data_IF_498517139590
#
_entry.id   IF_498517139590
#
_cell.length_a   1.000
_cell.length_b   1.000
_cell.length_c   1.000
_cell.angle_alpha   90.00
_cell.angle_beta   90.00
_cell.angle_gamma   90.00
#
_symmetry.space_group_name_H-M   'P 1'
#
loop_
_entity.id
_entity.type
_entity.pdbx_description
1 polymer ?
#
# COMPACT_ATOMS: atom_id res chain seq x y z
N UNK A 1 11.81 -9.34 0.49
CA UNK A 1 13.00 -8.24 1.27
C UNK A 1 13.63 -7.78 0.61
N UNK A 2 14.58 -8.69 -0.11
CA UNK A 2 16.11 -7.94 -0.98
C UNK A 2 15.86 -7.44 -2.41
N UNK A 3 14.87 -8.34 -3.39
CA UNK A 3 14.20 -8.34 -4.64
C UNK A 3 14.53 -6.80 -5.13
N UNK A 4 14.84 -5.88 -4.17
CA UNK A 4 14.65 -3.92 -4.00
C UNK A 4 16.10 -3.30 -3.28
N UNK A 5 17.06 -4.55 -2.85
CA UNK A 5 17.29 -3.85 -2.00
C UNK A 5 16.66 -3.95 -0.49
N UNK A 6 17.73 -3.70 1.02
CA UNK A 6 17.26 -3.62 1.89
C UNK A 6 16.51 -2.43 1.70
N UNK A 7 14.75 -2.44 2.71
CA UNK A 7 15.00 -0.93 3.23
C UNK A 7 14.92 -0.23 4.55
N UNK A 8 15.27 1.46 4.73
CA UNK A 8 15.63 1.96 5.59
C UNK A 8 14.65 1.57 6.78
N UNK A 9 13.64 1.83 6.52
CA UNK A 9 12.41 1.63 7.39
C UNK A 9 11.39 0.48 6.67
N UNK A 10 10.53 0.16 8.00
CA UNK A 10 9.77 -1.06 7.46
C UNK A 10 8.30 -0.97 8.30
N UNK A 11 7.31 -0.39 8.06
CA UNK A 11 6.37 -0.02 8.72
C UNK A 11 4.96 -1.81 8.67
N UNK A 12 5.02 -1.86 10.11
CA UNK A 12 4.08 -3.48 9.60
C UNK A 12 2.87 -3.22 10.64
N UNK A 13 1.76 -3.27 10.61
CA UNK A 13 0.78 -3.94 11.69
C UNK A 13 1.11 -4.48 13.11
N UNK A 14 0.71 -4.73 14.23
CA UNK A 14 0.83 -5.61 15.34
C UNK A 14 0.31 -6.83 14.77
N UNK A 15 0.58 -7.63 14.08
CA UNK A 15 0.37 -8.98 13.95
C UNK A 15 0.94 -9.49 14.71
N UNK A 16 0.55 -10.86 15.51
CA UNK A 16 2.14 -11.54 16.14
C UNK A 16 2.96 -12.07 14.95
N UNK A 17 2.93 -12.40 13.63
CA UNK A 17 3.82 -12.86 12.49
C UNK A 17 4.88 -11.69 12.81
N UNK A 18 4.92 -10.44 12.44
CA UNK A 18 5.47 -9.86 12.63
C UNK A 18 6.35 -8.89 13.98
N UNK A 19 6.03 -9.34 15.16
CA UNK A 19 6.28 -9.46 16.55
C UNK A 19 7.34 -10.33 17.14
N UNK A 20 7.64 -11.41 15.62
CA UNK A 20 8.47 -12.53 16.23
C UNK A 20 9.54 -12.01 16.38
N UNK A 21 10.57 -12.59 17.40
CA UNK A 21 12.31 -12.39 17.11
C UNK A 21 12.49 -12.97 15.95
N UNK A 22 12.56 -13.25 14.92
CA UNK A 22 12.78 -13.88 13.81
C UNK A 22 12.52 -12.79 12.94
N UNK A 23 11.57 -11.86 13.28
CA UNK A 23 11.42 -10.89 12.62
C UNK A 23 12.14 -9.76 12.67
N UNK A 24 12.07 -9.52 14.16
CA UNK A 24 13.51 -8.44 14.66
C UNK A 24 14.79 -8.49 14.35
N UNK A 25 15.18 -9.92 14.46
CA UNK A 25 16.37 -10.37 13.89
C UNK A 25 16.69 -10.09 12.36
N UNK A 26 16.22 -10.45 11.93
CA UNK A 26 15.97 -10.22 9.88
C UNK A 26 16.41 -8.60 9.94
N UNK A 27 14.92 -7.86 10.83
CA UNK A 27 15.13 -6.32 10.55
C UNK A 27 16.61 -6.01 10.59
N UNK A 28 17.14 -6.05 12.08
CA UNK A 28 18.55 -5.78 12.76
C UNK A 28 19.67 -6.29 11.66
N UNK A 29 19.51 -7.82 10.88
CA UNK A 29 20.93 -7.62 10.18
C UNK A 29 20.51 -7.14 8.88
N UNK A 30 19.26 -6.44 8.09
CA UNK A 30 19.38 -5.59 7.56
C UNK A 30 19.61 -4.31 7.39
N UNK A 31 19.69 -3.59 9.13
CA UNK A 31 20.00 -2.31 9.30
C UNK A 31 19.04 -1.72 8.72
N UNK A 32 17.57 -2.57 8.94
CA UNK A 32 15.90 -2.01 9.04
C UNK A 32 15.37 -1.20 10.22
N UNK A 33 14.83 -0.11 10.12
CA UNK A 33 14.21 0.48 11.28
C UNK A 33 12.85 -0.18 11.23
N UNK A 34 12.28 -0.86 11.79
CA UNK A 34 11.03 -1.65 12.19
C UNK A 34 10.19 -0.67 13.01
N UNK A 35 9.48 -0.46 12.09
CA UNK A 35 7.92 0.98 12.92
C UNK A 35 7.00 -0.28 13.27
N UNK A 36 5.77 0.04 13.97
CA UNK A 36 4.81 -0.32 14.21
C UNK A 36 3.42 0.49 14.16
N UNK A 37 2.46 0.35 13.82
CA UNK A 37 1.32 1.03 13.29
C UNK A 37 0.52 0.90 14.38
N UNK A 38 0.11 2.03 14.74
CA UNK A 38 -0.81 2.25 15.95
C UNK A 38 -2.35 1.59 15.89
N UNK A 39 -2.28 0.51 17.09
CA UNK A 39 -3.69 0.00 16.96
C UNK A 39 -4.42 0.81 16.28
N UNK A 40 -5.47 -0.17 15.54
CA UNK A 40 -6.70 0.51 15.12
C UNK A 40 -6.69 2.17 14.09
N UNK A 41 -5.34 2.13 13.51
CA UNK A 41 -5.39 3.23 12.88
C UNK A 41 -4.96 2.89 11.19
N UNK A 42 -6.62 2.27 10.92
CA UNK A 42 -6.57 1.58 9.26
C UNK A 42 -6.13 2.95 8.10
N UNK A 43 -5.87 4.33 8.73
CA UNK A 43 -5.24 4.99 7.83
C UNK A 43 -4.54 4.99 7.24
N UNK A 44 -3.47 4.51 8.09
CA UNK A 44 -1.69 3.77 8.41
C UNK A 44 -1.38 2.73 7.02
N UNK A 45 -2.33 1.89 7.24
CA UNK A 45 -2.44 0.32 6.39
C UNK A 45 -3.45 0.49 5.42
N UNK A 46 -4.44 1.30 5.37
CA UNK A 46 -5.10 1.92 4.09
C UNK A 46 -4.87 1.80 2.78
N UNK A 47 -3.00 2.55 2.35
CA UNK A 47 -2.91 2.27 1.24
C UNK A 47 -2.55 0.60 1.21
N UNK A 48 -1.88 -0.27 1.82
CA UNK A 48 -1.73 -1.42 1.74
C UNK A 48 -2.93 -2.62 1.85
N UNK A 49 -4.12 -2.06 2.46
CA UNK A 49 -5.52 -3.05 2.34
C UNK A 49 -5.99 -2.78 0.85
N UNK A 50 -6.08 -1.08 0.09
CA UNK A 50 -6.51 -0.96 -0.79
C UNK A 50 -5.78 -1.94 -2.11
N UNK A 51 -4.25 -1.52 -1.94
CA UNK A 51 -3.56 -2.60 -3.28
C UNK A 51 -4.14 -4.21 -2.82
N UNK A 52 -3.76 -4.54 -1.69
CA UNK A 52 -4.47 -5.85 -1.63
C UNK A 52 -5.75 -6.21 -2.28
N UNK A 53 -6.72 -5.32 -1.89
CA UNK A 53 -8.14 -5.40 -2.76
C UNK A 53 -8.08 -5.47 -3.91
N UNK A 54 -7.39 -4.58 -4.68
CA UNK A 54 -6.92 -4.39 -6.50
C UNK A 54 -6.11 -5.89 -6.74
N UNK A 55 -4.87 -6.30 -6.39
CA UNK A 55 -4.84 -7.59 -6.54
C UNK A 55 -5.48 -8.74 -6.50
N UNK A 56 -6.27 -8.58 -5.39
CA UNK A 56 -7.07 -9.71 -5.30
C UNK A 56 -8.20 -9.78 -6.26
N UNK A 57 -9.20 -8.87 -6.48
CA UNK A 57 -9.68 -8.49 -7.42
C UNK A 57 -9.42 -8.83 -8.81
N UNK A 58 -8.21 -8.65 -9.43
CA UNK A 58 -7.53 -8.81 -10.33
C UNK A 58 -7.25 -10.34 -10.65
N UNK A 59 -6.86 -10.98 -9.17
CA UNK A 59 -6.75 -12.49 -9.23
C UNK A 59 -8.21 -13.21 -9.31
N UNK A 60 -8.78 -12.32 -8.84
CA UNK A 60 -10.34 -13.50 -8.96
C UNK A 60 -11.01 -13.41 -10.49
N UNK A 61 -10.18 -12.33 -11.43
CA UNK A 61 -10.47 -12.54 -13.19
C UNK A 61 -10.13 -13.90 -13.48
N UNK A 62 -8.85 -14.15 -13.07
CA UNK A 62 -8.07 -15.04 -13.70
C UNK A 62 -8.18 -16.21 -12.87
N UNK A 63 -8.31 -16.74 -11.86
CA UNK A 63 -8.06 -17.89 -11.18
C UNK A 63 -9.43 -18.60 -11.69
N UNK A 64 -9.11 -20.09 -11.52
CA UNK A 64 -10.25 -20.75 -12.26
C UNK A 64 -10.76 -21.43 -10.81
N UNK A 65 -12.51 -21.96 -11.60
CA UNK A 65 -13.70 -22.58 -11.06
C UNK A 65 -12.80 -22.93 -9.50
N UNK A 66 -11.92 -23.91 -9.54
CA UNK A 66 -11.86 -24.70 -8.30
C UNK A 66 -10.68 -23.75 -7.44
N UNK A 67 -10.01 -22.37 -8.01
CA UNK A 67 -9.50 -21.78 -7.21
C UNK A 67 -7.73 -22.18 -7.05
N UNK A 68 -7.28 -22.87 -7.38
CA UNK A 68 -6.22 -23.49 -7.55
C UNK A 68 -5.14 -23.12 -7.91
N UNK A 69 -5.03 -22.46 -9.04
CA UNK A 69 -4.27 -22.06 -9.98
C UNK A 69 -3.24 -20.59 -9.54
N UNK A 70 -4.16 -19.75 -8.22
CA UNK A 70 -3.73 -18.42 -8.04
C UNK A 70 -2.27 -18.16 -7.78
N UNK A 71 -1.45 -19.71 -7.39
CA UNK A 71 0.29 -19.05 -7.32
C UNK A 71 0.62 -19.11 -8.59
N UNK A 72 0.17 -19.50 -9.46
CA UNK A 72 0.69 -19.86 -10.89
C UNK A 72 0.60 -18.68 -12.04
N UNK A 73 -0.59 -17.80 -11.44
CA UNK A 73 -1.29 -16.49 -11.96
C UNK A 73 -1.09 -15.39 -11.31
N UNK A 74 -0.39 -15.34 -9.98
CA UNK A 74 -0.02 -14.20 -8.94
C UNK A 74 1.30 -13.57 -9.75
N UNK A 75 2.30 -14.28 -10.77
CA UNK A 75 3.30 -13.56 -10.79
C UNK A 75 2.25 -12.67 -12.25
N UNK A 76 2.04 -12.91 -12.77
CA UNK A 76 1.42 -12.52 -14.42
C UNK A 76 0.24 -11.85 -13.75
N UNK A 77 0.06 -11.26 -12.81
CA UNK A 77 -1.28 -10.37 -12.48
C UNK A 77 0.18 -9.44 -11.56
N UNK A 78 0.57 -9.82 -11.18
CA UNK A 78 1.96 -8.57 -10.25
C UNK A 78 2.50 -7.53 -11.29
N UNK A 79 2.71 -9.01 -12.63
CA UNK A 79 3.65 -8.12 -13.63
C UNK A 79 2.44 -7.02 -14.30
N UNK A 80 1.30 -7.53 -14.59
CA UNK A 80 -0.20 -6.53 -14.72
C UNK A 80 -0.13 -5.00 -14.37
N UNK A 81 0.00 -5.68 -12.91
CA UNK A 81 -0.11 -4.55 -11.83
C UNK A 81 0.81 -3.30 -12.12
N UNK A 82 1.59 -3.75 -12.04
CA UNK A 82 3.31 -3.02 -11.51
C UNK A 82 3.39 -2.17 -13.17
N UNK A 83 3.17 -2.95 -14.64
CA UNK A 83 2.94 -2.08 -16.06
C UNK A 83 1.96 -0.95 -15.86
N UNK A 84 0.78 -1.33 -15.24
CA UNK A 84 -0.53 -0.42 -15.61
C UNK A 84 -0.34 0.77 -14.89
N UNK A 85 -0.40 1.72 -15.77
CA UNK A 85 -0.32 3.42 -15.15
C UNK A 85 -1.46 3.01 -13.69
N UNK A 86 -0.67 3.70 -12.53
CA UNK A 86 -1.78 4.28 -11.78
C UNK A 86 -2.82 5.47 -11.50
N UNK A 87 -3.94 6.04 -11.27
CA UNK A 87 -4.60 6.78 -11.59
C UNK A 87 -4.20 7.79 -10.28
N UNK A 88 -3.99 7.28 -8.94
CA UNK A 88 -3.42 8.07 -8.06
C UNK A 88 -1.66 8.60 -7.89
N UNK A 89 -0.88 8.24 -8.89
CA UNK A 89 0.47 8.63 -9.22
C UNK A 89 0.13 8.67 -10.41
N UNK A 90 -0.26 8.96 -11.38
CA UNK A 90 -0.08 9.16 -13.27
C UNK A 90 0.87 8.65 -13.89
N UNK A 91 1.71 7.00 -12.99
CA UNK A 91 2.82 6.72 -13.35
C UNK A 91 2.60 4.96 -13.24
N UNK A 92 3.59 4.31 -13.89
CA UNK A 92 3.40 2.73 -13.64
C UNK A 92 4.18 2.75 -12.67
N UNK A 93 4.22 1.62 -11.33
CA UNK A 93 4.74 1.06 -10.11
C UNK A 93 6.33 1.02 -11.03
N UNK A 94 6.17 0.33 -11.83
CA UNK A 94 7.65 -0.02 -12.67
C UNK A 94 8.85 0.95 -12.94
N UNK A 95 8.08 2.52 -13.38
CA UNK A 95 8.71 3.42 -14.24
C UNK A 95 8.90 4.13 -13.22
N UNK A 96 8.38 4.13 -11.91
CA UNK A 96 8.77 4.80 -10.74
C UNK A 96 10.12 4.59 -10.07
N UNK A 97 10.20 2.99 -10.03
CA UNK A 97 11.34 2.31 -9.47
C UNK A 97 12.33 2.43 -10.85
N UNK A 98 12.11 1.73 -12.01
CA UNK A 98 13.32 1.94 -12.54
C UNK A 98 13.57 3.09 -13.88
N UNK A 99 12.83 4.01 -14.41
CA UNK A 99 12.74 5.02 -14.75
C UNK A 99 12.73 4.52 -16.35
N UNK A 100 12.07 3.74 -16.36
CA UNK A 100 12.03 2.76 -17.98
C UNK A 100 10.73 2.59 -17.90
N UNK A 101 9.69 2.14 -19.01
CA UNK A 101 9.07 1.74 -18.91
C UNK A 101 8.96 0.26 -19.42
N UNK A 102 8.17 -0.36 -19.47
CA UNK A 102 8.29 -2.30 -19.46
C UNK A 102 7.98 -1.97 -20.86
N UNK A 103 9.51 -3.32 -20.88
CA UNK A 103 9.11 -4.11 -22.26
C UNK A 103 8.32 -4.88 -22.11
N UNK A 104 6.98 -5.08 -22.80
CA UNK A 104 6.25 -6.31 -23.32
C UNK A 104 6.61 -7.20 -24.31
N UNK A 105 6.33 -8.01 -24.74
CA UNK A 105 6.71 -9.27 -25.62
C UNK A 105 6.13 -8.51 -26.61
N UNK A 106 5.13 -7.46 -27.08
CA UNK A 106 4.34 -7.20 -28.24
C UNK A 106 5.56 -5.88 -28.88
N UNK A 107 6.29 -5.37 -27.40
CA UNK A 107 7.64 -4.06 -28.05
C UNK A 107 8.47 -4.95 -28.43
N UNK A 108 8.86 -6.12 -28.51
CA UNK A 108 9.76 -6.73 -28.60
C UNK A 108 9.58 -7.33 -29.93
N UNK A 109 8.26 -7.69 -29.92
CA UNK A 109 7.93 -8.76 -31.68
C UNK A 109 7.73 -7.44 -32.74
N UNK A 110 7.39 -5.82 -32.27
CA UNK A 110 6.99 -5.00 -33.13
C UNK A 110 7.88 -3.94 -32.66
N UNK A 111 8.95 -4.00 -32.83
CA UNK A 111 10.46 -2.96 -32.40
C UNK A 111 9.81 -1.39 -32.83
N UNK A 112 9.66 -0.31 -32.20
CA UNK A 112 9.55 0.77 -32.23
C UNK A 112 10.51 1.68 -32.42
N UNK A 113 11.55 1.63 -33.14
CA UNK A 113 12.60 2.77 -33.08
C UNK A 113 12.50 4.02 -32.61
N UNK A 114 13.24 3.91 -30.85
CA UNK A 114 12.95 5.50 -30.35
C UNK A 114 14.82 5.61 -30.53
N UNK A 115 15.38 6.10 -31.76
CA UNK A 115 16.50 6.03 -31.69
C UNK A 115 16.82 7.00 -30.13
N UNK A 116 17.48 6.81 -29.49
CA UNK A 116 17.74 7.01 -28.49
C UNK A 116 19.65 6.43 -27.91
N UNK A 117 20.07 6.65 -29.05
CA UNK A 117 21.78 6.59 -28.86
C UNK A 117 22.08 7.62 -28.31
N UNK A 118 21.97 8.19 -27.14
CA UNK A 118 22.59 9.12 -26.85
C UNK A 118 23.70 9.12 -25.53
N UNK A 119 24.66 8.94 -25.74
CA UNK A 119 25.73 9.58 -24.73
C UNK A 119 25.73 9.16 -23.06
N UNK A 120 24.53 9.98 -23.15
CA UNK A 120 24.10 10.38 -22.12
C UNK A 120 22.81 9.97 -21.20
N UNK A 121 22.16 8.36 -21.77
CA UNK A 121 20.89 7.55 -21.78
C UNK A 121 21.09 7.16 -19.87
N UNK A 122 21.85 6.92 -19.13
CA UNK A 122 21.60 6.70 -18.21
C UNK A 122 21.12 7.45 -17.26
N UNK A 123 21.59 8.91 -17.10
CA UNK A 123 21.89 10.06 -16.62
C UNK A 123 20.48 10.76 -17.01
N UNK A 124 19.57 11.11 -18.45
CA UNK A 124 18.49 11.29 -18.86
C UNK A 124 17.28 10.18 -18.09
N UNK A 125 17.51 8.44 -17.99
CA UNK A 125 16.63 7.90 -17.39
C UNK A 125 16.53 7.93 -15.58
N UNK A 126 18.04 8.44 -14.83
CA UNK A 126 17.66 9.32 -13.74
C UNK A 126 16.77 10.26 -13.35
N UNK A 127 17.12 11.20 -14.29
CA UNK A 127 16.82 12.68 -14.03
C UNK A 127 15.36 12.39 -14.16
N UNK A 128 14.74 11.68 -15.10
CA UNK A 128 13.06 11.31 -15.43
C UNK A 128 12.26 10.67 -14.34
N UNK A 129 13.17 9.65 -13.82
CA UNK A 129 12.57 8.99 -12.60
C UNK A 129 12.38 9.64 -11.47
N UNK A 130 13.37 10.48 -11.29
CA UNK A 130 13.24 11.74 -10.30
C UNK A 130 12.06 12.59 -10.24
N UNK A 131 12.12 13.16 -11.74
CA UNK A 131 10.70 14.08 -12.27
C UNK A 131 9.55 13.06 -11.74
N UNK A 132 9.21 11.97 -12.27
CA UNK A 132 8.43 11.13 -12.30
C UNK A 132 8.08 11.11 -10.90
N UNK A 133 8.90 10.64 -9.86
CA UNK A 133 8.63 10.63 -8.42
C UNK A 133 8.10 11.82 -7.67
N UNK A 134 8.80 12.94 -8.23
CA UNK A 134 8.42 14.41 -7.40
C UNK A 134 6.61 14.25 -7.95
N UNK A 135 6.62 14.52 -9.06
CA UNK A 135 4.86 14.64 -9.81
C UNK A 135 4.32 13.60 -8.94
N UNK A 136 4.13 12.67 -9.31
CA UNK A 136 3.47 11.17 -8.13
C UNK A 136 3.26 11.77 -7.05
N UNK A 137 4.20 12.49 -6.38
CA UNK A 137 4.68 13.14 -4.89
C UNK A 137 3.22 14.23 -5.16
N UNK A 138 3.24 15.25 -5.87
CA UNK A 138 2.22 16.04 -6.07
C UNK A 138 0.59 15.58 -6.17
N UNK A 139 0.70 14.66 -7.15
CA UNK A 139 -0.35 13.78 -7.26
C UNK A 139 -1.46 13.15 -6.07
N UNK A 140 -0.78 12.86 -5.43
CA UNK A 140 -0.50 12.07 -4.41
C UNK A 140 -1.53 13.30 -3.17
N UNK A 141 -0.71 14.33 -2.72
CA UNK A 141 -0.73 15.07 -2.38
C UNK A 141 -1.81 16.02 -2.70
N UNK A 142 -2.17 16.13 -3.70
CA UNK A 142 -3.35 17.24 -4.57
C UNK A 142 -4.68 15.92 -3.77
N UNK A 143 -4.39 14.88 -4.45
CA UNK A 143 -5.83 13.58 -3.98
C UNK A 143 -5.71 13.67 -2.36
N UNK A 144 -4.90 13.39 -1.61
CA UNK A 144 -4.93 13.42 0.10
C UNK A 144 -5.75 15.19 0.27
N UNK A 145 -5.53 15.88 0.11
CA UNK A 145 -5.89 17.33 0.46
C UNK A 145 -7.29 17.10 -0.21
N UNK A 146 -7.73 16.83 -1.13
CA UNK A 146 -9.30 16.47 -1.86
C UNK A 146 -9.84 16.16 -0.73
N UNK A 147 -9.61 14.49 -0.89
CA UNK A 147 -9.94 13.81 0.13
C UNK A 147 -10.33 13.99 1.71
N UNK A 148 -8.89 14.82 2.19
CA UNK A 148 -9.36 15.51 3.33
C UNK A 148 -10.42 16.59 3.94
N UNK A 149 -10.26 17.38 2.62
CA UNK A 149 -11.52 18.47 2.52
C UNK A 149 -12.89 18.00 2.63
N UNK A 150 -13.08 16.77 1.72
CA UNK A 150 -14.52 16.05 1.94
C UNK A 150 -14.60 15.57 3.37
N UNK A 151 -13.59 15.07 3.84
CA UNK A 151 -13.59 14.52 5.32
C UNK A 151 -13.73 15.55 6.42
N UNK A 152 -13.16 16.90 6.21
CA UNK A 152 -13.69 17.67 7.49
C UNK A 152 -14.83 18.49 7.18
N UNK A 153 -14.99 18.51 6.02
CA UNK A 153 -16.85 19.23 5.32
C UNK A 153 -18.02 17.65 5.75
N UNK A 154 -17.49 16.54 6.10
CA UNK A 154 -18.74 15.78 6.31
C UNK A 154 -18.19 15.34 7.90
N UNK A 155 -17.58 15.64 8.60
CA UNK A 155 -16.71 15.60 10.10
C UNK A 155 -17.58 16.36 11.26
N UNK A 156 -17.98 15.43 11.57
CA UNK A 156 -18.80 16.84 13.17
C UNK A 156 -17.77 17.00 14.16
N UNK A 157 -16.97 17.84 14.28
CA UNK A 157 -15.57 18.50 15.40
C UNK A 157 -16.13 17.78 16.82
N UNK A 158 -15.85 16.67 17.35
CA UNK A 158 -15.97 16.16 18.86
C UNK A 158 -14.89 16.48 19.94
N UNK A 159 -14.75 17.69 20.50
CA UNK A 159 -14.12 18.13 21.48
C UNK A 159 -14.15 17.14 22.58
N UNK A 160 -13.06 16.49 23.19
CA UNK A 160 -13.05 15.52 24.60
C UNK A 160 -12.01 16.40 25.69
N UNK A 161 -12.88 16.98 26.72
CA UNK A 161 -12.50 17.29 27.58
C UNK A 161 -12.40 16.20 29.09
N UNK A 162 -11.14 16.01 29.86
CA UNK A 162 -10.63 15.46 31.19
C UNK A 162 -11.83 15.72 31.66
N UNK A 163 -12.01 14.36 31.82
CA UNK A 163 -13.51 14.05 32.85
C UNK A 163 -15.22 13.92 31.92
N UNK A 164 -14.80 13.94 30.61
CA UNK A 164 -15.97 13.35 30.15
C UNK A 164 -16.01 12.03 30.25
N UNK A 165 -17.24 11.56 30.17
CA UNK A 165 -17.51 10.03 29.65
C UNK A 165 -17.84 9.55 28.03
N UNK A 166 -16.87 8.66 27.72
CA UNK A 166 -17.06 8.07 26.67
C UNK A 166 -17.27 6.66 26.77
N UNK A 167 -17.91 6.29 25.43
CA UNK A 167 -17.56 4.40 24.84
C UNK A 167 -16.48 4.54 23.44
N UNK A 168 -15.88 3.54 24.17
CA UNK A 168 -14.70 3.12 23.54
C UNK A 168 -15.35 2.15 22.60
N UNK A 169 -14.87 2.12 21.31
CA UNK A 169 -15.06 1.22 20.36
C UNK A 169 -13.92 0.24 20.54
N UNK A 170 -14.21 -0.98 20.85
CA UNK A 170 -13.61 -2.47 20.73
C UNK A 170 -14.12 -3.21 19.85
N UNK A 171 -13.78 -3.68 18.87
CA UNK A 171 -13.83 -4.26 17.75
C UNK A 171 -13.82 -6.01 18.73
N UNK A 172 -14.57 -6.58 19.53
CA UNK A 172 -14.40 -8.22 20.02
C UNK A 172 -14.50 -9.04 18.89
N UNK A 173 -14.14 -9.91 18.22
CA UNK A 173 -13.84 -10.80 17.69
C UNK A 173 -13.75 -12.20 18.20
N UNK A 174 -15.30 -12.71 18.26
CA UNK A 174 -15.06 -14.26 18.89
C UNK A 174 -15.73 -15.22 17.55
N UNK A 175 -14.79 -16.54 17.92
CA UNK A 175 -15.07 -17.44 17.35
C UNK A 175 -16.92 -17.90 17.62
N UNK A 176 -17.31 -18.29 16.94
CA UNK A 176 -18.79 -18.40 16.43
C UNK A 176 -20.21 -18.14 16.83
N UNK A 177 -19.66 -16.55 17.59
CA UNK A 177 -20.99 -15.37 17.07
C UNK A 177 -21.01 -14.46 15.70
N UNK A 178 -21.62 -14.01 15.41
CA UNK A 178 -21.34 -13.29 14.51
C UNK A 178 -21.52 -11.55 14.56
N UNK A 179 -20.32 -11.11 13.76
CA UNK A 179 -19.72 -9.79 13.96
C UNK A 179 -20.35 -8.93 14.14
N UNK A 180 -21.62 -8.42 13.09
CA UNK A 180 -22.68 -7.78 13.53
C UNK A 180 -23.50 -7.82 14.31
N UNK A 181 -23.76 -8.97 15.12
CA UNK A 181 -24.97 -8.69 16.75
C UNK A 181 -24.13 -8.75 17.80
N UNK A 182 -22.75 -8.39 18.06
CA UNK A 182 -21.51 -8.32 18.95
C UNK A 182 -21.49 -6.48 19.30
N UNK A 183 -21.42 -6.51 20.86
CA UNK A 183 -21.70 -4.86 20.74
C UNK A 183 -20.10 -4.47 20.98
N UNK A 184 -20.12 -3.73 20.11
CA UNK A 184 -18.94 -2.75 19.34
C UNK A 184 -18.34 -1.51 20.17
N UNK A 185 -19.13 -1.06 21.48
CA UNK A 185 -18.92 0.05 22.10
C UNK A 185 -18.61 0.31 23.62
N UNK A 186 -17.72 -0.20 24.84
CA UNK A 186 -17.89 -0.58 25.58
C UNK A 186 -17.55 0.57 26.53
N UNK A 187 -17.94 0.58 28.19
CA UNK A 187 -18.24 1.46 29.29
C UNK A 187 -19.29 2.30 29.04
N UNK A 188 -18.99 2.82 30.30
CA UNK A 188 -18.47 4.63 30.18
C UNK A 188 -17.11 4.81 30.57
N UNK A 189 -16.10 5.43 29.88
CA UNK A 189 -15.06 5.65 30.41
C UNK A 189 -14.63 6.89 30.25
N UNK A 190 -14.12 7.27 31.76
CA UNK A 190 -13.46 8.55 32.11
C UNK A 190 -12.21 9.32 31.94
N UNK A 191 -12.19 10.07 30.28
CA UNK A 191 -11.00 10.63 29.68
C UNK A 191 -10.33 11.12 31.16
N UNK A 192 -9.06 10.79 31.57
CA UNK A 192 -7.98 11.35 32.07
C UNK A 192 -6.86 11.96 31.93
#
# INVERSE_FOLDING_TARGET
MLKHGSPREMINDRARSFLSNLVKDINQLCQTSHLLTTAYHPQTNGLTERFNKTLADMLSMYVDVERRNWDTILPLVTFAYNSAKQDSTGFSPFFLVHGRDIETPLDVILPHDTENHADNYVQQLITRAEEARQLAKLHILDAQTADKRQYDEMHRPVNYNVGDLVWVFTPVRKVGLSEKLLRRYFGHYRIT
#
